data_IF_076950252503
#
_entry.id   IF_076950252503
#
_cell.length_a   1.000
_cell.length_b   1.000
_cell.length_c   1.000
_cell.angle_alpha   90.00
_cell.angle_beta   90.00
_cell.angle_gamma   90.00
#
_symmetry.space_group_name_H-M   'P 1'
#
loop_
_entity.id
_entity.type
_entity.pdbx_description
1 polymer ?
#
# COMPACT_ATOMS: atom_id res chain seq x y z
N UNK A 1 -70.25 1.62 -32.97
CA UNK A 1 -69.71 1.18 -31.49
C UNK A 1 -68.32 1.90 -31.37
N UNK A 2 -68.31 3.10 -31.21
CA UNK A 2 -68.18 3.87 -30.00
C UNK A 2 -67.07 3.41 -29.04
N UNK A 3 -66.16 4.29 -28.89
CA UNK A 3 -65.28 4.92 -28.44
C UNK A 3 -64.82 4.03 -26.92
N UNK A 4 -63.35 4.22 -26.87
CA UNK A 4 -62.56 4.53 -25.35
C UNK A 4 -61.19 4.51 -25.81
N UNK A 5 -60.12 4.72 -25.61
CA UNK A 5 -59.19 5.82 -24.68
C UNK A 5 -57.87 5.36 -23.76
N UNK A 6 -56.95 5.97 -23.67
CA UNK A 6 -55.54 6.10 -23.20
C UNK A 6 -56.22 5.78 -21.68
N UNK A 7 -55.28 4.77 -21.45
CA UNK A 7 -54.51 5.30 -20.12
C UNK A 7 -53.11 4.64 -19.79
N UNK A 8 -51.76 5.41 -19.35
CA UNK A 8 -50.94 5.32 -19.10
C UNK A 8 -50.43 5.28 -17.45
N UNK A 9 -50.22 4.29 -17.20
CA UNK A 9 -50.09 3.79 -15.96
C UNK A 9 -48.81 4.61 -15.33
N UNK A 10 -48.38 5.61 -14.43
CA UNK A 10 -47.29 6.36 -14.09
C UNK A 10 -47.05 5.63 -12.68
N UNK A 11 -46.14 4.62 -12.60
CA UNK A 11 -46.13 4.11 -11.28
C UNK A 11 -45.22 4.82 -10.64
N UNK A 12 -45.04 6.09 -9.47
CA UNK A 12 -44.56 6.30 -8.49
C UNK A 12 -43.49 5.78 -7.45
N UNK A 13 -42.81 5.42 -7.48
CA UNK A 13 -41.47 4.96 -6.78
C UNK A 13 -41.79 6.04 -5.48
N UNK A 14 -42.31 5.54 -4.03
CA UNK A 14 -42.14 6.57 -3.15
C UNK A 14 -40.57 5.69 -2.40
N UNK A 15 -39.65 6.93 -2.56
CA UNK A 15 -38.82 6.48 -1.88
C UNK A 15 -38.66 6.69 0.15
N UNK A 16 -38.60 5.29 0.49
CA UNK A 16 -38.78 5.57 2.16
C UNK A 16 -37.20 5.36 2.25
N UNK A 17 -37.18 6.48 2.89
CA UNK A 17 -35.98 6.64 3.65
C UNK A 17 -35.93 6.07 5.29
N UNK A 18 -35.15 5.15 5.29
CA UNK A 18 -34.75 4.42 6.44
C UNK A 18 -33.40 4.70 7.15
N UNK A 19 -33.56 5.85 8.14
CA UNK A 19 -32.34 6.48 8.85
C UNK A 19 -32.48 5.31 10.08
N UNK A 20 -31.67 4.36 9.81
CA UNK A 20 -30.98 3.32 10.83
C UNK A 20 -30.27 3.86 12.21
N UNK A 21 -30.89 4.17 13.32
CA UNK A 21 -30.12 4.50 14.19
C UNK A 21 -29.12 3.14 15.03
N UNK A 22 -27.77 3.23 14.91
CA UNK A 22 -27.04 2.00 15.52
C UNK A 22 -26.54 2.56 16.68
N UNK A 23 -27.13 2.12 17.78
CA UNK A 23 -26.99 2.13 19.00
C UNK A 23 -25.50 1.67 19.66
N UNK A 24 -24.45 2.23 19.23
CA UNK A 24 -23.05 2.05 19.96
C UNK A 24 -22.99 1.13 21.00
N UNK A 25 -22.77 -0.05 21.09
CA UNK A 25 -21.91 -1.10 22.33
C UNK A 25 -20.78 -0.51 22.33
N UNK A 26 -20.37 -0.47 23.75
CA UNK A 26 -18.94 -0.01 24.26
C UNK A 26 -18.60 -1.31 24.50
N UNK A 27 -17.57 -2.12 23.71
CA UNK A 27 -16.70 -2.79 24.19
C UNK A 27 -15.40 -2.33 24.58
N UNK A 28 -14.58 -2.57 25.78
CA UNK A 28 -13.65 -1.67 26.00
C UNK A 28 -12.20 -2.92 26.11
N UNK A 29 -11.33 -2.35 24.80
CA UNK A 29 -10.07 -2.91 25.05
C UNK A 29 -8.90 -1.79 24.98
N UNK A 30 -7.93 -1.76 25.47
CA UNK A 30 -6.73 -0.42 25.49
C UNK A 30 -5.87 -0.64 24.33
N UNK A 31 -5.29 0.12 24.46
CA UNK A 31 -3.92 1.04 23.64
C UNK A 31 -3.38 0.29 22.58
N UNK A 32 -3.13 0.94 21.03
CA UNK A 32 -2.51 2.45 21.43
C UNK A 32 -2.69 3.08 19.89
N UNK A 33 -3.18 4.34 19.46
CA UNK A 33 -3.85 4.77 18.43
C UNK A 33 -3.06 6.00 18.22
N UNK A 34 -1.72 5.62 17.53
CA UNK A 34 -1.38 7.16 16.99
C UNK A 34 -2.39 7.49 15.77
N UNK A 35 -3.78 8.09 15.40
CA UNK A 35 -4.16 8.75 14.44
C UNK A 35 -4.35 9.85 14.72
N UNK A 36 -3.88 10.69 13.67
CA UNK A 36 -4.23 12.23 13.53
C UNK A 36 -5.32 12.39 13.50
N UNK A 37 -6.56 13.41 14.34
CA UNK A 37 -7.74 14.08 14.49
C UNK A 37 -7.88 15.00 13.01
N UNK A 38 -8.44 14.39 11.74
CA UNK A 38 -8.68 15.51 11.24
C UNK A 38 -10.50 15.72 11.87
N UNK A 39 -9.75 16.86 12.20
CA UNK A 39 -11.22 18.19 12.73
C UNK A 39 -11.61 19.06 11.46
N UNK A 40 -12.83 18.29 11.19
CA UNK A 40 -13.48 19.56 9.98
C UNK A 40 -14.25 20.70 10.89
N UNK A 41 -13.31 21.45 10.52
CA UNK A 41 -13.44 22.65 10.53
C UNK A 41 -13.55 23.28 9.66
N UNK A 42 -15.06 24.10 9.15
CA UNK A 42 -15.38 24.73 8.03
C UNK A 42 -14.81 26.18 8.29
N UNK A 43 -13.47 26.32 7.24
CA UNK A 43 -13.12 27.12 7.43
C UNK A 43 -13.46 28.61 5.95
N UNK A 44 -13.17 29.58 6.07
CA UNK A 44 -13.36 30.59 5.01
C UNK A 44 -12.77 30.27 3.59
N UNK A 45 -13.33 30.45 2.71
CA UNK A 45 -12.33 29.72 1.34
C UNK A 45 -11.28 30.60 1.14
N UNK A 46 -11.09 31.44 1.53
CA UNK A 46 -9.31 31.88 1.71
C UNK A 46 -8.32 31.66 2.64
N UNK A 47 -8.43 30.89 3.57
CA UNK A 47 -7.81 30.32 4.43
C UNK A 47 -7.56 29.05 4.00
N UNK A 48 -8.33 28.54 3.23
CA UNK A 48 -8.21 26.78 2.76
C UNK A 48 -6.98 27.40 1.63
N UNK A 49 -7.04 28.31 0.68
CA UNK A 49 -6.17 28.70 -0.28
C UNK A 49 -4.70 29.13 0.24
N UNK A 50 -4.94 29.63 1.48
CA UNK A 50 -3.61 30.18 2.05
C UNK A 50 -2.71 28.66 2.54
N UNK A 51 -3.38 27.71 3.38
CA UNK A 51 -3.34 26.48 3.70
C UNK A 51 -2.89 25.59 2.33
N UNK A 52 -3.66 25.83 1.51
CA UNK A 52 -3.18 24.51 0.31
C UNK A 52 -1.85 25.08 -0.18
N UNK A 53 -1.73 26.17 -0.11
CA UNK A 53 -0.39 26.96 -0.88
C UNK A 53 1.17 26.68 0.48
N UNK A 54 0.48 26.65 1.58
CA UNK A 54 1.77 26.38 2.58
C UNK A 54 1.85 24.98 2.58
N UNK A 55 0.88 23.98 2.53
CA UNK A 55 1.35 22.48 1.91
C UNK A 55 1.87 22.30 0.86
N UNK A 56 1.49 22.85 -0.47
CA UNK A 56 2.83 22.88 -1.83
C UNK A 56 4.12 23.16 -1.24
N UNK A 57 4.08 24.51 -0.96
CA UNK A 57 5.63 25.12 -0.58
C UNK A 57 6.38 24.40 0.09
N UNK A 58 5.66 23.37 1.26
CA UNK A 58 6.42 22.58 2.00
C UNK A 58 6.73 21.30 1.59
N UNK A 59 5.62 20.73 0.85
CA UNK A 59 6.14 19.65 -0.49
C UNK A 59 7.22 19.79 -1.01
N UNK A 60 6.86 21.04 -1.43
CA UNK A 60 8.30 21.41 -2.92
C UNK A 60 9.22 21.25 -2.17
N UNK A 61 9.95 22.19 -1.10
CA UNK A 61 10.90 22.14 -0.15
C UNK A 61 11.62 20.68 -0.03
N UNK A 62 11.01 19.94 0.93
CA UNK A 62 10.67 18.45 0.85
C UNK A 62 11.52 17.39 -0.02
N UNK A 63 10.80 17.76 -0.86
CA UNK A 63 11.63 17.30 -2.69
C UNK A 63 12.78 17.86 -2.97
N UNK A 64 13.36 19.18 -2.90
CA UNK A 64 14.78 19.42 -3.09
C UNK A 64 15.58 18.84 -2.12
N UNK A 65 15.43 18.98 -0.98
CA UNK A 65 16.20 18.66 0.22
C UNK A 65 16.58 16.75 -0.11
N UNK A 66 15.58 15.88 -0.41
CA UNK A 66 16.02 14.71 -0.64
C UNK A 66 16.40 14.32 -2.25
N UNK A 67 15.92 15.56 -3.25
CA UNK A 67 17.12 15.29 -4.34
C UNK A 67 18.61 16.28 -4.08
N UNK A 68 18.99 16.95 -3.29
CA UNK A 68 20.30 17.33 -2.70
C UNK A 68 20.95 16.11 -1.92
N UNK A 69 20.23 15.27 -1.47
CA UNK A 69 20.99 14.47 -0.51
C UNK A 69 21.04 13.61 -1.47
N UNK A 70 20.31 13.12 -2.29
CA UNK A 70 20.37 11.99 -3.21
C UNK A 70 21.87 12.34 -4.23
N UNK A 71 21.99 13.57 -4.59
CA UNK A 71 23.07 14.12 -5.11
C UNK A 71 24.03 14.13 -4.56
N UNK A 72 24.15 14.43 -3.45
CA UNK A 72 25.57 13.98 -2.13
C UNK A 72 25.85 12.80 -2.10
N UNK A 73 24.85 11.98 -1.91
CA UNK A 73 25.48 10.16 -1.69
C UNK A 73 25.67 9.66 -3.39
N UNK A 74 25.18 10.26 -4.07
CA UNK A 74 25.74 9.61 -5.47
C UNK A 74 27.14 10.35 -5.79
N UNK A 75 27.68 11.81 -5.66
CA UNK A 75 28.55 12.36 -5.70
C UNK A 75 30.30 11.50 -4.52
N UNK A 76 29.76 10.84 -3.70
CA UNK A 76 30.64 9.79 -2.98
C UNK A 76 30.57 8.72 -3.21
N UNK A 77 29.80 8.48 -4.61
CA UNK A 77 30.03 6.69 -4.64
C UNK A 77 30.79 6.63 -5.88
N UNK A 78 31.47 7.66 -6.90
CA UNK A 78 31.84 7.93 -8.15
C UNK A 78 33.12 8.31 -7.67
N UNK A 79 34.30 8.18 -7.20
CA UNK A 79 35.16 8.18 -6.48
C UNK A 79 35.80 7.80 -5.31
N UNK A 80 36.07 6.82 -4.82
CA UNK A 80 36.27 5.71 -3.82
C UNK A 80 36.71 4.08 -4.13
N UNK A 81 36.72 4.26 -6.01
CA UNK A 81 37.16 2.33 -5.99
C UNK A 81 39.03 2.76 -6.44
N UNK A 82 39.75 2.40 -5.63
CA UNK A 82 41.52 2.13 -5.79
C UNK A 82 41.72 4.24 -6.14
N UNK A 83 42.43 4.47 -5.34
CA UNK A 83 43.76 4.47 -5.08
C UNK A 83 44.35 5.17 -4.15
N UNK A 84 44.32 5.19 -2.75
CA UNK A 84 45.31 5.61 -1.96
C UNK A 84 46.01 4.90 -1.12
N UNK A 85 46.99 4.83 -2.55
CA UNK A 85 48.39 4.13 -2.05
C UNK A 85 49.02 5.51 -1.45
N UNK A 86 49.28 5.37 -0.03
CA UNK A 86 50.51 5.99 0.86
C UNK A 86 51.25 4.54 1.39
N UNK A 87 51.79 3.73 0.59
CA UNK A 87 52.60 2.41 1.01
C UNK A 87 53.06 1.22 0.02
N UNK A 88 53.72 0.26 0.42
CA UNK A 88 54.00 -0.47 -0.51
C UNK A 88 53.16 -1.51 -0.75
N UNK A 89 52.54 -1.72 -2.49
CA UNK A 89 51.97 -2.23 -2.76
C UNK A 89 51.67 -3.98 -1.96
N UNK A 90 50.42 -4.03 -1.59
CA UNK A 90 50.41 -5.44 -1.14
C UNK A 90 49.67 -6.27 -1.91
N UNK A 91 50.52 -7.98 -1.50
CA UNK A 91 50.04 -8.73 -2.68
C UNK A 91 48.59 -9.11 -2.89
N UNK A 92 47.91 -9.01 -3.57
CA UNK A 92 46.54 -9.31 -3.78
C UNK A 92 45.69 -10.75 -2.73
N UNK A 93 46.65 -11.56 -2.90
CA UNK A 93 46.01 -12.51 -1.92
C UNK A 93 46.10 -12.38 -0.42
N UNK A 94 46.99 -11.42 0.09
CA UNK A 94 46.68 -10.81 1.21
C UNK A 94 45.21 -10.04 1.77
N UNK A 95 45.68 -8.87 0.45
CA UNK A 95 44.51 -8.09 0.59
C UNK A 95 43.04 -9.05 0.78
N UNK A 96 42.84 -10.00 0.05
CA UNK A 96 41.67 -11.22 -0.04
C UNK A 96 41.45 -11.92 0.95
N UNK A 97 42.27 -12.72 1.66
CA UNK A 97 42.60 -12.66 2.73
C UNK A 97 41.72 -12.09 4.09
N UNK A 98 42.11 -11.28 4.12
CA UNK A 98 42.04 -10.08 5.00
C UNK A 98 40.45 -9.21 5.22
N UNK A 99 40.00 -9.57 3.80
CA UNK A 99 38.58 -8.80 3.49
C UNK A 99 37.91 -9.89 3.91
N UNK A 100 38.12 -11.42 3.73
CA UNK A 100 37.29 -13.27 3.89
C UNK A 100 37.17 -12.94 6.06
N UNK A 101 37.68 -12.07 6.77
CA UNK A 101 38.00 -12.02 7.96
C UNK A 101 37.30 -11.18 8.74
N UNK A 102 37.44 -9.90 7.95
CA UNK A 102 37.17 -8.51 7.93
C UNK A 102 35.03 -8.30 8.45
N UNK A 103 34.51 -7.72 8.98
CA UNK A 103 32.97 -7.89 9.38
C UNK A 103 32.53 -7.40 8.61
N UNK A 104 31.33 -7.57 7.82
CA UNK A 104 30.57 -7.19 6.56
C UNK A 104 30.55 -5.86 6.95
N UNK A 105 30.72 -4.99 5.68
CA UNK A 105 30.70 -3.84 5.53
C UNK A 105 28.90 -3.42 5.54
N UNK A 106 29.01 -2.42 5.45
CA UNK A 106 27.52 -1.76 5.51
C UNK A 106 26.72 -1.69 4.36
N UNK A 107 27.42 -1.63 3.43
CA UNK A 107 27.06 -1.53 1.92
C UNK A 107 26.88 -3.28 1.40
N UNK A 108 27.56 -4.40 2.40
CA UNK A 108 27.50 -5.05 1.55
C UNK A 108 26.12 -5.67 2.29
N UNK A 109 25.83 -5.37 3.61
CA UNK A 109 24.70 -5.44 4.51
C UNK A 109 23.49 -5.11 4.02
N UNK A 110 23.47 -3.70 3.20
CA UNK A 110 22.52 -3.24 2.43
C UNK A 110 22.40 -3.69 1.38
N UNK A 111 23.36 -4.35 0.86
CA UNK A 111 22.84 -5.27 -0.48
C UNK A 111 21.96 -6.22 -0.57
N UNK A 112 22.42 -7.18 0.45
CA UNK A 112 22.11 -8.60 1.25
C UNK A 112 20.57 -8.23 1.98
N UNK A 113 20.48 -6.89 2.24
CA UNK A 113 18.66 -6.87 2.68
C UNK A 113 17.98 -5.89 1.19
N UNK A 114 18.20 -5.37 0.11
CA UNK A 114 18.10 -5.23 -0.08
C UNK A 114 17.49 -5.70 -1.61
N UNK A 115 17.79 -7.41 -1.34
CA UNK A 115 17.10 -8.42 -2.22
C UNK A 115 15.62 -8.62 -1.62
N UNK A 116 14.75 -8.88 -3.55
CA UNK A 116 13.43 -9.36 -2.82
C UNK A 116 13.29 -10.51 -3.93
N UNK A 117 12.42 -11.72 -3.29
CA UNK A 117 12.39 -12.64 -4.21
C UNK A 117 10.79 -13.29 -3.64
N UNK A 118 10.36 -13.68 -4.93
CA UNK A 118 8.95 -14.26 -4.60
C UNK A 118 9.48 -15.51 -4.37
N UNK A 119 8.69 -15.86 -3.11
CA UNK A 119 8.96 -17.45 -2.48
C UNK A 119 7.34 -18.13 -2.75
N UNK A 120 6.81 -19.15 -2.88
CA UNK A 120 5.86 -20.01 -2.76
C UNK A 120 5.57 -20.46 -1.48
N UNK A 121 4.65 -19.98 -0.91
CA UNK A 121 4.46 -20.58 0.58
C UNK A 121 3.28 -21.80 0.36
N UNK A 122 3.79 -22.61 0.75
CA UNK A 122 2.84 -24.12 0.85
C UNK A 122 1.88 -24.08 1.71
N UNK A 123 1.92 -23.91 3.16
CA UNK A 123 0.94 -23.55 3.64
C UNK A 123 -0.11 -22.61 3.57
N UNK A 124 -0.37 -21.55 2.85
CA UNK A 124 -1.64 -20.33 2.08
C UNK A 124 -1.48 -20.83 0.97
N UNK A 125 -0.67 -21.42 -0.07
CA UNK A 125 -0.51 -21.77 -1.53
C UNK A 125 -0.39 -20.67 -2.35
N UNK A 126 0.05 -19.74 -1.99
CA UNK A 126 0.03 -18.24 -2.40
C UNK A 126 1.67 -17.42 -2.50
N UNK A 127 2.18 -16.96 -2.96
CA UNK A 127 3.64 -16.45 -3.41
C UNK A 127 3.33 -15.04 -2.87
N UNK A 128 4.68 -15.21 -2.29
CA UNK A 128 4.83 -13.94 -0.89
C UNK A 128 6.06 -13.69 -1.47
N UNK A 129 6.26 -11.79 -1.88
CA UNK A 129 7.78 -11.36 -1.59
C UNK A 129 8.38 -11.32 -0.51
N UNK A 130 9.66 -11.72 -0.61
CA UNK A 130 10.72 -11.69 0.77
C UNK A 130 11.39 -10.79 0.55
N UNK A 131 11.96 -10.33 1.38
CA UNK A 131 13.09 -9.11 1.16
C UNK A 131 14.51 -9.71 2.74
N UNK A 132 15.62 -9.95 2.24
CA UNK A 132 16.58 -9.70 2.62
C UNK A 132 16.57 -11.12 3.46
N UNK A 133 16.47 -11.32 4.81
CA UNK A 133 16.75 -12.05 5.41
C UNK A 133 15.12 -12.65 6.18
N UNK A 134 13.85 -12.26 5.64
CA UNK A 134 12.87 -12.48 6.11
C UNK A 134 11.44 -11.90 6.22
N UNK A 135 11.62 -10.21 5.81
CA UNK A 135 10.50 -9.55 6.12
C UNK A 135 9.51 -9.96 4.58
N UNK A 136 8.23 -10.34 4.96
CA UNK A 136 7.38 -11.06 4.18
C UNK A 136 7.03 -9.21 3.67
N UNK A 137 7.01 -9.16 2.45
CA UNK A 137 6.35 -7.45 1.81
C UNK A 137 4.80 -8.25 0.69
N UNK A 138 3.88 -7.10 0.86
CA UNK A 138 2.77 -7.13 0.54
C UNK A 138 2.91 -6.56 -1.08
N UNK A 139 2.62 -7.25 -1.82
CA UNK A 139 2.79 -6.74 -3.64
C UNK A 139 1.29 -5.36 -3.76
N UNK A 140 1.54 -4.44 -3.59
CA UNK A 140 0.17 -3.17 -4.20
C UNK A 140 -0.04 -3.47 -4.94
N UNK A 141 -1.33 -3.97 -5.55
CA UNK A 141 -2.08 -4.58 -6.83
C UNK A 141 -2.79 -3.09 -7.06
N UNK A 142 -2.89 -3.25 -9.29
CA UNK A 142 -3.99 -2.58 -9.35
C UNK A 142 -5.12 -2.68 -9.17
N UNK A 143 -5.93 -1.35 -9.11
CA UNK A 143 -7.08 -1.21 -8.40
C UNK A 143 -7.94 -2.53 -9.50
N UNK A 144 -7.91 -2.95 -10.59
CA UNK A 144 -9.00 -3.74 -11.44
C UNK A 144 -8.62 -5.20 -11.18
N UNK A 145 -7.10 -5.26 -11.18
CA UNK A 145 -6.46 -6.70 -10.57
C UNK A 145 -7.39 -6.83 -8.52
N UNK A 146 -7.39 -6.44 -7.79
CA UNK A 146 -8.26 -6.20 -6.79
C UNK A 146 -9.44 -6.30 -6.70
N UNK A 147 -10.03 -6.12 -7.86
CA UNK A 147 -11.79 -6.39 -8.10
C UNK A 147 -11.85 -8.04 -8.44
N UNK A 148 -10.46 -7.83 -9.30
CA UNK A 148 -10.73 -9.45 -9.68
C UNK A 148 -10.30 -10.65 -8.74
N UNK A 149 -9.66 -10.13 -8.07
CA UNK A 149 -9.10 -11.34 -6.67
C UNK A 149 -10.51 -11.09 -6.04
N UNK A 150 -11.00 -9.93 -5.68
CA UNK A 150 -11.94 -10.09 -4.62
C UNK A 150 -13.15 -10.60 -5.53
N UNK A 151 -13.70 -10.81 -6.64
CA UNK A 151 -14.92 -11.65 -7.35
C UNK A 151 -14.36 -12.95 -7.29
N UNK A 152 -12.98 -13.52 -7.82
CA UNK A 152 -12.78 -14.89 -7.34
C UNK A 152 -12.59 -15.37 -6.48
N UNK A 153 -12.30 -15.05 -5.09
CA UNK A 153 -12.95 -15.19 -4.06
C UNK A 153 -14.19 -15.18 -3.20
N UNK A 154 -15.20 -14.06 -3.83
CA UNK A 154 -16.52 -14.23 -4.10
C UNK A 154 -17.43 -15.20 -4.42
N UNK A 155 -16.76 -15.67 -5.92
CA UNK A 155 -17.09 -16.88 -6.77
C UNK A 155 -18.18 -17.89 -6.13
N UNK A 156 -17.38 -18.71 -5.42
CA UNK A 156 -18.06 -19.78 -4.59
C UNK A 156 -19.06 -19.71 -3.34
N UNK A 157 -19.02 -18.60 -2.75
CA UNK A 157 -19.79 -18.40 -2.12
C UNK A 157 -21.45 -17.70 -2.77
N UNK A 158 -21.21 -16.96 -3.82
CA UNK A 158 -22.24 -16.72 -4.54
C UNK A 158 -23.04 -17.78 -5.49
N UNK A 159 -22.81 -19.11 -5.49
CA UNK A 159 -23.31 -20.30 -5.98
C UNK A 159 -23.17 -20.94 -4.96
N UNK A 160 -23.12 -20.91 -3.71
CA UNK A 160 -23.37 -21.49 -2.85
C UNK A 160 -24.87 -20.97 -1.90
N UNK A 161 -24.97 -19.39 -2.02
CA UNK A 161 -26.15 -18.88 -2.19
C UNK A 161 -27.08 -18.87 -2.90
N UNK A 162 -26.69 -18.91 -4.31
CA UNK A 162 -27.84 -19.11 -5.15
C UNK A 162 -28.67 -20.13 -5.26
N UNK A 163 -27.65 -21.20 -5.06
CA UNK A 163 -28.22 -22.93 -5.09
C UNK A 163 -28.97 -22.90 -3.78
N UNK A 164 -28.78 -22.05 -2.86
CA UNK A 164 -29.74 -22.49 -1.12
C UNK A 164 -30.90 -21.50 -1.38
N UNK A 165 -31.04 -20.59 -2.28
CA UNK A 165 -31.75 -19.26 -2.92
C UNK A 165 -33.06 -20.17 -3.73
N UNK A 166 -32.81 -21.44 -4.71
CA UNK A 166 -33.24 -21.53 -5.25
C UNK A 166 -33.89 -23.00 -4.85
N UNK A 167 -33.60 -23.91 -4.45
CA UNK A 167 -33.74 -24.84 -3.20
C UNK A 167 -34.89 -24.26 -2.29
N UNK A 168 -35.34 -23.16 -1.73
CA UNK A 168 -35.83 -22.44 -0.76
C UNK A 168 -36.96 -22.06 -1.65
N UNK A 169 -36.78 -21.77 -2.65
CA UNK A 169 -38.34 -21.55 -4.00
C UNK A 169 -38.89 -22.60 -4.17
N UNK A 170 -38.87 -23.75 -4.50
CA UNK A 170 -38.63 -25.23 -4.96
C UNK A 170 -39.70 -25.54 -3.84
N UNK A 171 -39.40 -25.45 -2.56
CA UNK A 171 -40.69 -25.93 -1.64
C UNK A 171 -41.79 -24.26 -1.14
#
# INVERSE_FOLDING_TARGET
DERNSLESGSHKRLKKNKKKFKKKRKRHSSTSSETSSDSDSSLSSEEEKKRHKAKKHKKKKLKEKLKKQKKKSKAKDEGSENECVIGPALPNNLVEQSRRMAPETKEEWEKRQNVIKRVYDEQTGRYRLVKGDGEVLEEIVSRDRHKEINKQATLGDSQFFQSKLNLSKIN
#
